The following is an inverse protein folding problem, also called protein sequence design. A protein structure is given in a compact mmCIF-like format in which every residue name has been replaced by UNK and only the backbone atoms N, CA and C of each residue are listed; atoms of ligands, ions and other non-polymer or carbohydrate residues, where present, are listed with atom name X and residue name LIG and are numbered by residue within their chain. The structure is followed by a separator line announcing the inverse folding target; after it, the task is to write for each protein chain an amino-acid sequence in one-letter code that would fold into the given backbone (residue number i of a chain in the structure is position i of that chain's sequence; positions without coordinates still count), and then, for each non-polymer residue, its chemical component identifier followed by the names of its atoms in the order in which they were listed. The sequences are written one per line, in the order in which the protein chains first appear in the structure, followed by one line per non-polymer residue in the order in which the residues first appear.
data_IF_929380067338
#
_entry.id   IF_929380067338
#
_cell.length_a   1.000
_cell.length_b   1.000
_cell.length_c   1.000
_cell.angle_alpha   90.00
_cell.angle_beta   90.00
_cell.angle_gamma   90.00
#
_symmetry.space_group_name_H-M   'P 1'
#
loop_
_entity.id
_entity.type
_entity.pdbx_description
1 polymer ?
#
# COMPACT_ATOMS: atom_id res chain seq x y z
N UNK A 1 11.42 -16.58 10.08
CA UNK A 1 12.23 -15.17 9.95
C UNK A 1 12.71 -14.69 9.08
N UNK A 2 12.26 -13.20 8.03
CA UNK A 2 13.23 -13.35 6.75
C UNK A 2 14.48 -13.08 7.38
N UNK A 3 15.35 -13.44 6.43
CA UNK A 3 16.83 -12.99 7.02
C UNK A 3 17.29 -11.79 6.45
N UNK A 4 16.53 -10.94 5.84
CA UNK A 4 16.80 -9.42 5.14
C UNK A 4 15.88 -8.67 6.23
N UNK A 5 15.49 -9.01 6.44
CA UNK A 5 14.15 -8.08 7.15
C UNK A 5 13.75 -8.30 8.78
N UNK A 6 14.14 -9.08 8.98
CA UNK A 6 13.87 -9.75 10.45
C UNK A 6 11.90 -10.39 10.61
N UNK A 7 11.69 -9.64 11.76
CA UNK A 7 10.67 -10.34 12.00
C UNK A 7 9.49 -9.39 11.52
N UNK A 8 8.81 -9.28 10.24
CA UNK A 8 7.51 -8.77 9.47
C UNK A 8 6.66 -9.24 9.74
N UNK A 9 5.52 -8.43 10.12
CA UNK A 9 3.94 -8.96 9.93
C UNK A 9 3.36 -9.23 8.04
N UNK A 10 3.41 -10.46 8.00
CA UNK A 10 2.85 -10.77 6.75
C UNK A 10 1.16 -10.84 6.86
N UNK A 11 0.21 -10.48 5.63
CA UNK A 11 -1.20 -10.77 5.94
C UNK A 11 -1.09 -11.87 4.31
N UNK A 12 -2.04 -12.93 4.82
CA UNK A 12 -2.58 -13.64 3.77
C UNK A 12 -4.11 -13.38 3.77
N UNK A 13 -4.33 -13.83 2.11
CA UNK A 13 -5.80 -14.10 1.94
C UNK A 13 -6.16 -12.50 1.23
N UNK A 14 -6.70 -10.87 2.28
CA UNK A 14 -6.41 -10.07 2.13
C UNK A 14 -5.85 -9.08 2.86
N UNK A 15 -5.68 -8.05 2.86
CA UNK A 15 -5.60 -7.00 3.22
C UNK A 15 -6.04 -5.53 3.10
N UNK A 16 -6.77 -5.36 4.30
CA UNK A 16 -7.98 -3.69 4.10
C UNK A 16 -7.45 -3.01 4.95
N UNK A 17 -7.08 -1.56 4.46
CA UNK A 17 -6.58 -0.77 5.39
C UNK A 17 -8.03 0.65 5.01
N UNK A 18 -8.10 1.30 5.69
CA UNK A 18 -9.22 2.26 6.03
C UNK A 18 -8.49 3.95 6.26
N UNK A 19 -8.63 4.60 5.34
CA UNK A 19 -7.72 5.81 5.68
C UNK A 19 -9.06 7.46 5.76
N UNK A 20 -8.67 8.45 6.22
CA UNK A 20 -8.88 9.49 6.30
C UNK A 20 -8.38 10.28 5.55
N UNK A 21 -8.67 10.47 4.33
CA UNK A 21 -8.00 11.76 3.33
C UNK A 21 -8.69 12.98 4.01
N UNK A 22 -7.51 14.27 3.94
CA UNK A 22 -7.74 16.00 4.13
C UNK A 22 -6.96 16.09 2.70
N UNK A 23 -7.77 17.23 2.03
CA UNK A 23 -7.09 18.03 1.14
C UNK A 23 -5.75 19.00 1.41
N UNK A 24 -4.43 18.71 0.70
CA UNK A 24 -3.48 19.93 0.93
C UNK A 24 -3.98 21.03 0.76
N UNK A 25 -4.24 21.39 0.17
CA UNK A 25 -4.72 22.60 -0.36
C UNK A 25 -6.02 23.00 -0.22
N UNK A 26 -6.63 24.53 0.11
CA UNK A 26 -8.09 24.69 0.54
C UNK A 26 -8.92 24.40 -1.32
N UNK A 27 -10.10 23.61 -0.96
CA UNK A 27 -10.91 23.90 -2.12
C UNK A 27 -9.90 22.81 -3.32
N UNK A 28 -9.40 21.90 -2.26
CA UNK A 28 -8.44 20.34 -3.35
C UNK A 28 -9.67 19.35 -3.23
N UNK A 29 -10.22 19.21 -4.46
CA UNK A 29 -11.14 18.25 -4.65
C UNK A 29 -10.85 16.85 -5.13
N UNK A 30 -9.52 16.87 -5.79
CA UNK A 30 -8.97 15.71 -6.38
C UNK A 30 -8.34 15.90 -5.88
N UNK A 31 -7.61 13.99 -5.98
CA UNK A 31 -5.95 13.62 -5.27
C UNK A 31 -5.63 12.44 -6.18
N UNK A 32 -4.04 12.04 -5.88
CA UNK A 32 -3.78 10.67 -6.12
C UNK A 32 -3.18 10.15 -4.77
N UNK A 33 -3.51 8.75 -4.65
CA UNK A 33 -3.10 7.71 -3.95
C UNK A 33 -2.24 6.76 -4.39
N UNK A 34 -1.60 7.32 -3.99
CA UNK A 34 0.00 6.18 -4.70
C UNK A 34 0.27 4.97 -3.44
N UNK A 35 -0.20 3.89 -3.95
CA UNK A 35 0.01 2.53 -2.83
C UNK A 35 1.03 1.86 -3.34
N UNK A 36 2.07 1.25 -2.58
CA UNK A 36 3.18 0.30 -3.18
C UNK A 36 2.77 -0.78 -1.77
N UNK A 37 3.09 -2.18 -2.53
CA UNK A 37 3.43 -2.86 -1.98
C UNK A 37 3.98 -4.10 -2.55
N UNK A 38 4.50 -5.60 -1.43
CA UNK A 38 5.15 -6.44 -1.79
C UNK A 38 4.74 -8.39 -1.61
N UNK A 39 4.71 -8.46 -1.96
CA UNK A 39 4.29 -10.15 -1.64
C UNK A 39 5.64 -10.91 -1.96
N UNK A 40 5.35 -11.76 -0.90
CA UNK A 40 6.75 -13.34 -1.41
C UNK A 40 5.57 -14.11 -1.06
N UNK A 41 6.41 -15.03 -2.47
CA UNK A 41 6.11 -16.65 -2.46
C UNK A 41 6.28 -17.31 -0.97
N UNK A 42 5.94 -18.04 -0.60
CA UNK A 42 6.25 -18.90 0.72
C UNK A 42 7.45 -19.68 0.73
N UNK A 43 7.57 -20.14 -0.55
CA UNK A 43 8.53 -20.72 -1.12
C UNK A 43 10.00 -20.30 -1.08
N UNK A 44 10.17 -18.85 -0.20
CA UNK A 44 11.07 -17.96 -0.28
C UNK A 44 11.63 -17.33 -1.55
N UNK A 45 10.72 -17.11 -2.18
CA UNK A 45 10.62 -15.22 -3.37
C UNK A 45 10.07 -14.51 -3.01
N UNK A 46 10.79 -13.06 -2.63
CA UNK A 46 9.91 -12.10 -2.61
C UNK A 46 10.18 -11.38 -3.68
N UNK A 47 8.52 -10.82 -4.52
CA UNK A 47 8.94 -10.07 -5.72
C UNK A 47 9.08 -8.37 -5.60
N UNK A 48 9.17 -8.03 -6.26
CA UNK A 48 9.62 -6.53 -6.85
C UNK A 48 8.31 -5.50 -6.08
N UNK A 49 8.31 -4.55 -5.34
CA UNK A 49 7.47 -3.76 -5.38
C UNK A 49 6.55 -3.11 -6.21
N UNK A 50 5.20 -3.18 -6.17
CA UNK A 50 4.34 -3.12 -6.86
C UNK A 50 3.92 -1.72 -6.49
N UNK A 51 3.60 -0.76 -7.90
CA UNK A 51 2.78 0.42 -7.83
C UNK A 51 1.55 0.34 -8.29
N UNK A 52 0.29 0.59 -7.42
CA UNK A 52 -0.80 1.12 -8.04
C UNK A 52 -0.73 2.69 -7.89
N UNK A 53 -2.34 3.14 -8.56
CA UNK A 53 -2.31 4.59 -7.90
C UNK A 53 -3.89 4.54 -8.03
N UNK A 54 -4.72 5.20 -7.29
CA UNK A 54 -5.71 5.14 -7.24
C UNK A 54 -6.14 7.02 -7.46
N UNK A 55 -7.04 7.51 -8.17
CA UNK A 55 -7.41 8.74 -8.69
C UNK A 55 -8.76 9.24 -7.38
N UNK A 56 -9.02 10.13 -6.85
CA UNK A 56 -9.31 10.52 -5.85
C UNK A 56 -10.51 11.88 -6.42
N UNK A 57 -11.59 11.36 -6.04
CA UNK A 57 -12.48 12.79 -6.25
C UNK A 57 -13.54 13.14 -5.03
N UNK A 58 -14.15 14.91 -5.52
CA UNK A 58 -14.63 14.88 -4.15
C UNK A 58 -14.35 14.78 -2.84
N UNK A 59 -12.41 14.86 -2.72
CA UNK A 59 -12.09 15.17 -0.97
C UNK A 59 -12.45 16.62 -0.71
#
# INVERSE_FOLDING_TARGET
EDPFFGASEVYHDVVEATLRLTPIAKNQKNGVLNITYQGCWEGGICYPLLKTSLTLSGL
#
